data_IF_213811405269
#
_entry.id   IF_213811405269
#
_cell.length_a   1.000
_cell.length_b   1.000
_cell.length_c   1.000
_cell.angle_alpha   90.00
_cell.angle_beta   90.00
_cell.angle_gamma   90.00
#
_symmetry.space_group_name_H-M   'P 1'
#
loop_
_entity.id
_entity.type
_entity.pdbx_description
1 polymer ?
#
# COMPACT_ATOMS: atom_id res chain seq x y z
N UNK A 1 43.63 -25.89 3.18
CA UNK A 1 43.23 -26.75 1.92
C UNK A 1 41.85 -26.61 3.01
N UNK A 2 40.64 -26.71 2.63
CA UNK A 2 39.31 -26.28 3.23
C UNK A 2 38.64 -28.01 3.76
N UNK A 3 38.06 -28.03 4.74
CA UNK A 3 37.40 -29.00 4.49
C UNK A 3 36.34 -29.65 4.04
N UNK A 4 35.97 -28.43 2.84
CA UNK A 4 35.24 -28.97 2.08
C UNK A 4 35.85 -29.21 0.50
N UNK A 5 37.24 -28.76 0.16
CA UNK A 5 37.93 -29.17 -1.20
C UNK A 5 37.96 -30.48 -0.68
N UNK A 6 38.84 -31.24 0.63
CA UNK A 6 39.17 -32.32 1.14
C UNK A 6 38.28 -33.30 0.70
N UNK A 7 37.09 -33.40 0.90
CA UNK A 7 35.51 -33.57 0.81
C UNK A 7 35.02 -33.94 -0.31
N UNK A 8 34.85 -33.02 -1.31
CA UNK A 8 35.11 -32.72 -2.77
C UNK A 8 36.02 -33.81 -3.91
N UNK A 9 37.41 -33.41 -2.93
CA UNK A 9 38.20 -34.63 -4.00
C UNK A 9 38.36 -36.53 -3.62
N UNK A 10 37.57 -36.58 -2.13
CA UNK A 10 37.29 -37.75 -1.83
C UNK A 10 35.85 -38.62 -2.62
N UNK A 11 35.13 -37.42 -2.77
CA UNK A 11 34.30 -37.57 -3.48
C UNK A 11 34.43 -37.81 -4.74
N UNK A 12 35.62 -37.03 -5.37
CA UNK A 12 35.51 -37.02 -6.85
C UNK A 12 36.53 -38.32 -7.27
N UNK A 13 37.40 -38.69 -6.15
CA UNK A 13 38.04 -40.38 -6.59
C UNK A 13 36.98 -41.37 -6.83
N UNK A 14 36.08 -41.47 -5.59
CA UNK A 14 35.36 -42.00 -5.36
C UNK A 14 34.25 -42.37 -6.68
N UNK A 15 33.33 -40.93 -7.13
CA UNK A 15 32.72 -41.38 -8.02
C UNK A 15 33.71 -41.55 -9.67
N UNK A 16 34.74 -41.59 -9.48
CA UNK A 16 35.60 -42.28 -10.69
C UNK A 16 35.88 -43.37 -10.39
N UNK A 17 35.99 -43.90 -9.44
CA UNK A 17 35.70 -45.68 -9.40
C UNK A 17 34.60 -46.06 -9.82
N UNK A 18 33.69 -45.58 -9.27
CA UNK A 18 32.21 -46.30 -9.33
C UNK A 18 31.37 -45.56 -10.74
N UNK A 19 31.84 -45.11 -11.40
CA UNK A 19 30.72 -44.38 -12.57
C UNK A 19 31.78 -44.11 -14.01
N UNK A 20 33.38 -44.75 -13.77
CA UNK A 20 34.26 -43.89 -14.72
C UNK A 20 34.75 -42.52 -14.76
N UNK A 21 35.55 -42.12 -15.38
CA UNK A 21 36.12 -40.95 -15.23
C UNK A 21 35.12 -39.57 -15.93
N UNK A 22 34.54 -40.10 -17.13
CA UNK A 22 33.69 -38.96 -17.61
C UNK A 22 32.71 -38.93 -16.86
N UNK A 23 31.76 -39.46 -16.70
CA UNK A 23 30.58 -39.54 -15.62
C UNK A 23 30.60 -38.71 -13.95
N UNK A 24 32.21 -39.19 -13.27
CA UNK A 24 32.56 -38.18 -12.50
C UNK A 24 32.61 -37.09 -12.54
N UNK A 25 33.27 -36.60 -13.75
CA UNK A 25 33.31 -34.86 -14.11
C UNK A 25 31.99 -34.34 -14.30
N UNK A 26 31.65 -35.18 -15.12
CA UNK A 26 30.13 -34.56 -15.14
C UNK A 26 29.25 -34.34 -13.76
N UNK A 27 29.15 -35.20 -12.91
CA UNK A 27 28.48 -34.86 -11.74
C UNK A 27 29.14 -34.11 -10.92
N UNK A 28 30.66 -34.06 -10.91
CA UNK A 28 31.47 -32.86 -9.82
C UNK A 28 31.67 -31.62 -10.14
N UNK A 29 31.20 -31.64 -11.75
CA UNK A 29 30.74 -30.27 -12.50
C UNK A 29 29.19 -29.60 -11.81
N UNK A 30 28.28 -30.20 -12.09
CA UNK A 30 26.94 -30.01 -11.52
C UNK A 30 26.87 -29.85 -9.91
N UNK A 31 27.79 -30.82 -9.20
CA UNK A 31 27.71 -30.62 -7.68
C UNK A 31 28.22 -28.79 -6.88
N UNK A 32 27.43 -28.76 -6.01
CA UNK A 32 28.05 -27.35 -5.71
C UNK A 32 28.97 -27.64 -4.73
N UNK A 33 29.95 -26.50 -4.55
CA UNK A 33 31.21 -26.65 -4.02
C UNK A 33 31.00 -26.62 -2.52
N UNK A 34 30.07 -25.72 -1.90
CA UNK A 34 29.82 -25.78 -0.84
C UNK A 34 28.74 -26.78 -0.05
N UNK A 35 28.74 -28.02 -1.05
CA UNK A 35 26.96 -28.80 -1.07
C UNK A 35 25.96 -28.22 -0.79
N UNK A 36 24.89 -29.04 -0.32
CA UNK A 36 23.53 -28.46 -0.45
C UNK A 36 23.17 -27.54 1.25
N UNK A 37 23.76 -27.44 2.25
CA UNK A 37 23.84 -26.78 2.99
C UNK A 37 23.34 -25.13 2.78
N UNK A 38 23.74 -24.53 2.21
CA UNK A 38 23.34 -23.11 1.26
C UNK A 38 22.19 -22.80 0.60
N UNK A 39 21.75 -24.08 0.27
CA UNK A 39 20.17 -23.79 -0.35
C UNK A 39 19.21 -23.83 0.06
N UNK A 40 18.38 -22.66 -0.14
CA UNK A 40 17.29 -22.99 0.15
C UNK A 40 16.22 -24.19 0.46
N UNK A 41 15.62 -24.50 1.63
CA UNK A 41 15.46 -25.70 1.97
C UNK A 41 13.15 -25.44 1.36
N UNK A 42 12.86 -26.41 1.05
CA UNK A 42 11.13 -26.18 1.15
C UNK A 42 10.75 -25.19 2.05
N UNK A 43 11.01 -25.90 3.15
CA UNK A 43 10.73 -25.27 4.52
C UNK A 43 11.04 -23.99 4.56
N UNK A 44 11.78 -23.01 4.44
CA UNK A 44 12.12 -21.88 3.90
C UNK A 44 11.08 -21.33 3.06
N UNK A 45 11.27 -21.68 2.06
CA UNK A 45 9.90 -21.34 0.94
C UNK A 45 8.53 -21.50 1.39
N UNK A 46 8.34 -22.66 2.12
CA UNK A 46 6.63 -22.62 2.81
C UNK A 46 6.60 -21.16 3.88
N UNK A 47 7.83 -20.57 4.35
CA UNK A 47 7.87 -20.49 5.91
C UNK A 47 7.68 -18.53 4.73
N UNK A 48 8.78 -17.94 3.75
CA UNK A 48 8.63 -17.08 2.99
C UNK A 48 7.11 -17.15 2.10
N UNK A 49 6.90 -18.08 1.87
CA UNK A 49 5.37 -17.78 1.21
C UNK A 49 4.12 -17.25 2.30
N UNK A 50 4.04 -18.24 3.26
CA UNK A 50 3.36 -17.79 4.89
C UNK A 50 3.76 -16.05 5.12
N UNK A 51 5.02 -15.88 5.00
CA UNK A 51 4.97 -14.43 5.37
C UNK A 51 4.31 -12.96 4.33
N UNK A 52 4.84 -13.80 2.96
CA UNK A 52 4.55 -12.75 1.97
C UNK A 52 2.92 -12.61 2.00
N UNK A 53 1.89 -13.54 2.20
CA UNK A 53 0.72 -13.55 2.21
C UNK A 53 0.23 -13.18 3.33
N UNK A 54 0.92 -12.93 4.25
CA UNK A 54 0.64 -12.06 5.49
C UNK A 54 0.41 -10.87 5.18
N UNK A 55 1.79 -10.25 4.59
CA UNK A 55 1.94 -9.13 3.94
C UNK A 55 1.41 -8.19 3.83
N UNK A 56 0.74 -9.13 2.33
CA UNK A 56 -0.26 -9.05 1.29
C UNK A 56 -1.64 -8.69 2.04
N UNK A 57 -2.35 -9.64 3.06
CA UNK A 57 -3.59 -9.32 3.71
C UNK A 57 -3.44 -8.04 4.31
N UNK A 58 -2.33 -7.86 5.19
CA UNK A 58 -2.42 -6.54 6.20
C UNK A 58 -2.52 -5.15 5.22
N UNK A 59 -1.54 -5.44 4.46
CA UNK A 59 -1.32 -4.36 3.18
C UNK A 59 -2.86 -4.01 3.07
N UNK A 60 -3.39 -5.18 2.26
CA UNK A 60 -5.11 -4.72 2.19
C UNK A 60 -5.77 -4.68 3.16
N UNK A 61 -5.57 -4.94 4.43
CA UNK A 61 -6.56 -3.75 5.20
C UNK A 61 -5.91 -2.93 5.79
N UNK A 62 -4.99 -2.48 5.96
CA UNK A 62 -4.58 -0.69 6.02
C UNK A 62 -5.12 0.07 4.69
N UNK A 63 -5.00 -0.55 3.58
CA UNK A 63 -5.43 0.25 2.35
C UNK A 63 -7.15 0.66 2.34
N UNK A 64 -7.72 -0.77 2.69
CA UNK A 64 -9.18 -0.79 3.34
C UNK A 64 -9.94 0.56 4.08
N UNK A 65 -8.93 0.34 5.30
CA UNK A 65 -9.37 1.16 6.06
C UNK A 65 -8.96 2.66 5.88
N UNK A 66 -7.42 2.96 5.25
CA UNK A 66 -7.65 4.25 4.73
C UNK A 66 -8.50 4.60 3.44
N UNK A 67 -8.59 4.05 2.92
CA UNK A 67 -10.00 4.14 1.76
C UNK A 67 -11.20 4.42 2.62
N UNK A 68 -11.80 4.14 3.67
CA UNK A 68 -12.76 4.11 4.44
C UNK A 68 -12.65 5.74 4.85
N UNK A 69 -11.61 5.82 5.99
CA UNK A 69 -11.42 7.06 6.42
C UNK A 69 -11.70 8.58 5.51
N UNK A 70 -11.03 7.69 4.69
CA UNK A 70 -10.71 9.64 3.44
C UNK A 70 -12.03 9.84 2.79
N UNK A 71 -13.04 8.32 2.27
CA UNK A 71 -14.40 8.47 2.38
C UNK A 71 -15.29 9.42 3.37
N UNK A 72 -15.06 9.00 4.75
CA UNK A 72 -15.78 9.34 5.62
C UNK A 72 -15.57 11.28 6.24
N UNK A 73 -14.01 11.35 5.69
CA UNK A 73 -13.09 12.70 5.80
C UNK A 73 -14.00 13.85 4.17
N UNK A 74 -13.75 13.21 3.48
CA UNK A 74 -14.37 13.90 2.22
C UNK A 74 -15.90 14.09 2.29
N UNK A 75 -16.70 13.17 2.52
CA UNK A 75 -18.21 13.54 3.36
C UNK A 75 -18.74 14.59 4.49
N UNK A 76 -17.61 13.88 5.32
CA UNK A 76 -17.55 15.50 6.38
C UNK A 76 -17.42 16.97 5.64
N UNK A 77 -16.15 16.77 4.94
CA UNK A 77 -15.67 18.39 4.16
C UNK A 77 -16.65 18.87 3.69
N UNK A 78 -17.77 17.87 2.80
CA UNK A 78 -18.76 18.44 2.04
C UNK A 78 -19.88 18.63 2.65
N UNK A 79 -20.33 18.06 3.91
CA UNK A 79 -21.38 18.51 4.68
C UNK A 79 -20.49 19.72 5.07
N UNK A 80 -19.69 19.92 5.74
CA UNK A 80 -19.37 21.18 6.02
C UNK A 80 -19.23 22.60 5.10
N UNK A 81 -18.93 22.33 4.31
CA UNK A 81 -18.91 23.19 2.74
C UNK A 81 -20.18 23.92 2.68
N UNK A 82 -21.22 22.87 2.09
CA UNK A 82 -22.52 22.99 2.53
C UNK A 82 -23.17 23.78 3.75
N UNK A 83 -23.08 23.50 4.59
CA UNK A 83 -23.55 24.00 5.17
C UNK A 83 -22.97 25.81 5.59
N UNK A 84 -21.33 25.78 5.32
CA UNK A 84 -21.20 27.33 5.10
C UNK A 84 -22.22 27.86 3.96
N UNK A 85 -22.15 27.24 2.99
CA UNK A 85 -22.90 27.95 1.10
C UNK A 85 -24.11 28.20 2.20
N UNK A 86 -25.13 27.56 2.78
CA UNK A 86 -26.31 27.57 3.23
C UNK A 86 -26.41 29.01 3.81
N UNK A 87 -25.11 29.08 5.09
CA UNK A 87 -25.23 30.05 6.17
C UNK A 87 -24.83 31.37 4.98
N UNK A 88 -23.94 31.73 4.20
CA UNK A 88 -23.41 32.53 3.39
C UNK A 88 -24.80 33.41 2.43
N UNK A 89 -25.15 32.26 1.72
CA UNK A 89 -26.85 32.74 1.06
C UNK A 89 -27.62 33.47 2.47
N UNK A 90 -28.08 32.73 3.28
CA UNK A 90 -28.75 33.31 3.80
C UNK A 90 -28.62 34.41 4.42
N UNK A 91 -27.42 34.95 5.44
CA UNK A 91 -26.92 36.16 5.22
C UNK A 91 -26.85 37.20 4.43
N UNK A 92 -26.91 36.35 3.02
CA UNK A 92 -27.06 37.60 1.87
C UNK A 92 -28.16 37.90 1.39
N UNK A 93 -29.39 37.00 1.56
CA UNK A 93 -30.90 37.19 1.48
C UNK A 93 -31.24 38.05 2.73
N UNK A 94 -30.86 37.72 4.07
CA UNK A 94 -30.83 38.76 5.09
C UNK A 94 -31.14 40.18 4.61
N UNK A 95 -29.54 40.40 4.33
CA UNK A 95 -28.85 41.65 3.64
C UNK A 95 -30.21 42.13 2.67
N UNK A 96 -30.53 41.43 2.04
CA UNK A 96 -31.43 41.94 0.43
C UNK A 96 -32.51 42.10 0.84
N UNK A 97 -32.63 41.62 2.35
CA UNK A 97 -34.66 42.15 2.56
C UNK A 97 -34.34 43.30 3.24
N UNK A 98 -33.40 43.61 4.23
CA UNK A 98 -33.27 44.93 5.53
C UNK A 98 -33.00 45.77 4.06
N UNK A 99 -32.12 46.23 3.14
CA UNK A 99 -31.93 47.15 1.73
C UNK A 99 -33.30 46.98 1.62
N UNK A 100 -34.33 46.48 0.80
CA UNK A 100 -35.48 46.53 -0.19
C UNK A 100 -36.65 47.56 1.26
N UNK A 101 -36.47 46.78 2.41
CA UNK A 101 -37.02 47.30 3.69
C UNK A 101 -36.74 49.02 3.61
N UNK A 102 -35.83 49.12 3.91
CA UNK A 102 -35.40 50.70 3.63
C UNK A 102 -35.61 51.23 2.40
N UNK A 103 -35.46 51.08 1.53
CA UNK A 103 -35.71 51.61 0.09
C UNK A 103 -37.46 52.07 0.31
N UNK A 104 -38.21 50.64 0.67
CA UNK A 104 -39.60 51.13 0.32
C UNK A 104 -40.39 51.91 1.46
N UNK A 105 -39.45 52.00 3.16
CA UNK A 105 -39.85 52.89 3.50
C UNK A 105 -39.78 54.47 3.27
N UNK A 106 -38.03 54.35 2.38
CA UNK A 106 -38.14 55.72 1.86
C UNK A 106 -39.12 56.02 0.88
N UNK A 107 -39.52 55.38 0.30
CA UNK A 107 -40.27 55.79 -1.09
C UNK A 107 -41.94 56.20 -0.59
N UNK A 108 -42.42 55.42 0.62
CA UNK A 108 -43.53 55.69 1.20
C UNK A 108 -43.25 57.63 2.19
N UNK A 109 -42.20 57.39 2.68
CA UNK A 109 -42.21 58.92 3.03
C UNK A 109 -41.83 60.13 2.02
N UNK A 110 -41.31 59.73 0.75
CA UNK A 110 -41.76 60.85 -0.21
C UNK A 110 -42.69 60.56 -0.75
N UNK A 111 -43.54 59.60 -1.00
CA UNK A 111 -44.88 59.86 -1.17
C UNK A 111 -45.73 60.75 -0.76
N UNK A 112 -45.77 60.93 0.38
CA UNK A 112 -46.47 61.77 2.03
C UNK A 112 -46.21 62.64 1.97
N UNK A 113 -44.99 63.33 1.51
CA UNK A 113 -44.36 64.66 1.93
C UNK A 113 -44.21 65.44 0.41
N UNK A 114 -44.48 64.97 -0.74
CA UNK A 114 -44.20 65.28 -2.15
C UNK A 114 -45.50 65.96 -2.85
#
# INVERSE_FOLDING_TARGET
MSTEEVNRLMLAASATEALGKDAAAVLMDHLPMGGISHLATKDDLVLMRAEFHTDVADLRTELKTEIAELRTEVKTDIAELRAELYKVLNAQTTKFITVMTAINALMFAGLKWG
#
